data_IF_771081917167
#
_entry.id   IF_771081917167
#
_cell.length_a   1.000
_cell.length_b   1.000
_cell.length_c   1.000
_cell.angle_alpha   90.00
_cell.angle_beta   90.00
_cell.angle_gamma   90.00
#
_symmetry.space_group_name_H-M   'P 1'
#
loop_
_entity.id
_entity.type
_entity.pdbx_description
1 polymer ?
#
# COMPACT_ATOMS: atom_id res chain seq x y z
N UNK A 1 15.04 8.93 -18.54
CA UNK A 1 13.49 7.93 -18.47
C UNK A 1 12.81 8.65 -17.64
N UNK A 2 11.30 8.16 -17.13
CA UNK A 2 10.48 8.62 -16.40
C UNK A 2 10.69 8.08 -15.24
N UNK A 3 10.18 8.36 -14.17
CA UNK A 3 10.71 8.27 -12.69
C UNK A 3 9.66 6.77 -12.50
N UNK A 4 10.07 6.01 -11.81
CA UNK A 4 9.02 4.74 -11.12
C UNK A 4 8.34 5.23 -10.31
N UNK A 5 8.52 6.35 -9.73
CA UNK A 5 6.95 6.96 -9.26
C UNK A 5 5.94 7.33 -9.83
N UNK A 6 5.73 6.91 -10.92
CA UNK A 6 4.80 7.16 -11.83
C UNK A 6 4.20 5.93 -12.04
N UNK A 7 4.56 4.76 -12.28
CA UNK A 7 4.44 3.56 -12.69
C UNK A 7 4.83 2.37 -11.35
N UNK A 8 5.10 2.54 -10.01
CA UNK A 8 5.47 1.93 -9.02
C UNK A 8 4.48 2.62 -8.03
N UNK A 9 3.36 1.38 -7.26
CA UNK A 9 2.65 2.03 -5.98
C UNK A 9 2.78 1.50 -5.11
N UNK A 10 4.14 0.75 -4.75
CA UNK A 10 4.38 0.35 -3.39
C UNK A 10 5.33 0.96 -2.89
N UNK A 11 5.44 1.49 -1.79
CA UNK A 11 6.24 2.61 -1.03
C UNK A 11 7.46 2.24 -1.31
N UNK A 12 7.96 1.10 -0.32
CA UNK A 12 9.15 0.09 -0.22
C UNK A 12 9.65 -0.06 -1.45
N UNK A 13 9.25 -0.41 -2.50
CA UNK A 13 9.92 -0.44 -3.82
C UNK A 13 10.45 0.35 -4.58
N UNK A 14 10.20 1.85 -4.11
CA UNK A 14 11.11 2.97 -4.64
C UNK A 14 12.52 3.12 -3.70
N UNK A 15 13.32 3.90 -4.12
CA UNK A 15 14.56 4.64 -3.73
C UNK A 15 14.18 5.81 -3.28
N UNK A 16 15.09 6.05 -2.10
CA UNK A 16 14.69 7.78 -1.91
C UNK A 16 15.04 8.62 -2.73
N UNK A 17 15.54 8.41 -3.76
CA UNK A 17 15.33 9.82 -4.72
C UNK A 17 14.40 9.45 -5.66
N UNK A 18 13.43 8.61 -5.83
CA UNK A 18 12.17 8.30 -6.42
C UNK A 18 11.22 8.98 -5.76
N UNK A 19 10.94 9.20 -4.21
CA UNK A 19 10.34 9.32 -3.32
C UNK A 19 10.08 10.58 -3.63
N UNK A 20 11.06 11.43 -3.45
CA UNK A 20 11.58 13.26 -3.60
C UNK A 20 10.62 12.90 -5.57
N UNK A 21 10.77 12.43 -6.26
CA UNK A 21 9.69 12.67 -7.45
C UNK A 21 8.30 12.38 -7.26
N UNK A 22 7.80 11.39 -5.93
CA UNK A 22 6.27 11.14 -5.53
C UNK A 22 5.98 12.48 -4.71
N UNK A 23 6.52 13.03 -3.73
CA UNK A 23 6.44 14.21 -2.95
C UNK A 23 6.57 15.47 -4.57
N UNK A 24 7.01 15.52 -5.23
CA UNK A 24 6.73 16.50 -6.52
C UNK A 24 5.60 16.48 -6.85
N UNK A 25 5.15 14.99 -7.34
CA UNK A 25 3.73 14.66 -7.62
C UNK A 25 2.98 14.78 -6.93
N UNK A 26 2.62 14.93 -6.01
CA UNK A 26 2.08 15.54 -4.66
C UNK A 26 0.88 14.07 -4.54
N UNK A 27 1.47 12.26 -4.93
CA UNK A 27 1.04 11.29 -4.68
C UNK A 27 0.89 11.40 -3.01
N UNK A 28 -0.70 10.63 -2.64
CA UNK A 28 -0.97 10.53 -1.83
C UNK A 28 -0.36 8.87 -1.23
N UNK A 29 -0.37 9.36 0.58
CA UNK A 29 0.06 7.85 1.25
C UNK A 29 -0.75 7.09 1.58
N UNK A 30 -1.03 6.08 1.14
CA UNK A 30 -1.94 5.27 1.99
C UNK A 30 -1.49 4.00 2.82
N UNK A 31 -1.87 3.78 4.43
CA UNK A 31 -1.34 2.58 5.32
C UNK A 31 -2.56 1.89 5.37
N UNK A 32 -2.34 1.11 4.84
CA UNK A 32 -3.25 -0.64 5.32
C UNK A 32 -2.95 -0.64 7.23
N UNK A 33 -4.39 -0.50 7.59
CA UNK A 33 -4.21 -1.13 8.94
C UNK A 33 -5.20 -2.07 8.99
N UNK A 34 -4.47 -3.11 9.93
CA UNK A 34 -5.11 -4.53 10.92
C UNK A 34 -4.70 -5.10 11.82
N UNK A 35 -5.17 -6.07 12.00
CA UNK A 35 -5.22 -6.78 13.38
C UNK A 35 -4.76 -8.31 13.13
N UNK A 36 -4.30 -9.02 13.61
CA UNK A 36 -4.19 -10.34 13.83
C UNK A 36 -5.13 -11.13 14.98
N UNK A 37 -6.44 -11.29 14.06
CA UNK A 37 -7.32 -11.73 15.63
C UNK A 37 -8.49 -12.67 14.94
N UNK A 38 -9.42 -13.40 16.02
CA UNK A 38 -9.77 -14.37 15.90
C UNK A 38 -11.87 -14.04 14.47
N UNK A 39 -11.84 -14.99 13.83
CA UNK A 39 -12.98 -14.55 12.93
C UNK A 39 -13.88 -15.99 12.77
N UNK A 40 -13.72 -16.49 13.67
CA UNK A 40 -14.63 -17.31 14.27
C UNK A 40 -14.48 -18.67 13.49
N UNK A 41 -14.74 -19.77 13.23
CA UNK A 41 -14.19 -21.34 12.87
C UNK A 41 -13.80 -21.12 11.72
N UNK A 42 -14.25 -20.71 10.72
CA UNK A 42 -14.37 -20.74 9.48
C UNK A 42 -13.65 -19.71 8.39
N UNK A 43 -12.71 -18.70 9.16
CA UNK A 43 -12.12 -17.87 8.63
C UNK A 43 -10.92 -17.93 9.32
N UNK A 44 -9.45 -17.28 8.75
CA UNK A 44 -8.40 -16.88 8.72
C UNK A 44 -7.92 -16.16 9.99
N UNK A 45 -6.97 -16.08 10.48
CA UNK A 45 -6.72 -14.84 11.72
C UNK A 45 -6.48 -13.36 10.98
N UNK A 46 -5.89 -13.69 9.64
CA UNK A 46 -5.49 -12.12 8.99
C UNK A 46 -6.04 -11.46 8.09
N UNK A 47 -7.42 -11.78 8.37
CA UNK A 47 -8.42 -11.35 7.40
C UNK A 47 -8.83 -9.83 7.69
N UNK A 48 -7.90 -8.90 8.14
CA UNK A 48 -8.25 -7.47 8.60
C UNK A 48 -6.52 -7.19 8.14
N UNK A 49 -5.84 -7.89 7.46
CA UNK A 49 -4.40 -7.78 6.60
C UNK A 49 -4.78 -8.01 5.29
N UNK A 50 -5.76 -9.07 4.96
CA UNK A 50 -5.45 -9.64 3.41
C UNK A 50 -6.79 -8.61 2.74
N UNK A 51 -7.65 -8.38 3.27
CA UNK A 51 -9.12 -6.94 3.37
C UNK A 51 -8.53 -5.89 2.90
N UNK A 52 -8.05 -4.93 3.37
CA UNK A 52 -7.66 -3.40 3.08
C UNK A 52 -6.13 -4.09 2.65
N UNK A 53 -5.28 -4.58 2.89
CA UNK A 53 -4.19 -4.72 1.80
C UNK A 53 -4.59 -4.83 0.51
N UNK A 54 -4.91 -6.10 0.12
CA UNK A 54 -5.97 -6.51 -1.39
C UNK A 54 -6.53 -4.74 -1.70
N UNK A 55 -7.33 -4.06 -0.52
CA UNK A 55 -8.09 -3.19 -1.46
C UNK A 55 -6.74 -1.98 -1.82
N UNK A 56 -6.12 -1.62 -0.84
CA UNK A 56 -5.07 -0.87 -1.37
C UNK A 56 -4.16 -1.09 -2.39
N UNK A 57 -3.74 -2.75 -2.37
CA UNK A 57 -3.10 -2.54 -3.73
C UNK A 57 -3.47 -2.76 -4.83
N UNK A 58 -5.29 -2.87 -5.33
CA UNK A 58 -5.83 -3.05 -6.18
C UNK A 58 -5.88 -1.31 -6.51
N UNK A 59 -6.17 -0.07 -5.46
CA UNK A 59 -6.21 1.37 -5.89
C UNK A 59 -4.90 1.61 -6.58
N UNK A 60 -3.72 1.43 -5.48
CA UNK A 60 -2.76 1.59 -5.74
C UNK A 60 -2.38 1.19 -7.62
N UNK A 61 -2.23 -0.10 -8.11
CA UNK A 61 -2.04 -0.66 -9.17
C UNK A 61 -2.85 -0.05 -9.99
N UNK A 62 -4.09 0.24 -9.87
CA UNK A 62 -4.88 1.12 -11.02
C UNK A 62 -4.43 2.83 -11.27
N UNK A 63 -3.77 2.89 -10.00
CA UNK A 63 -3.52 4.70 -10.03
C UNK A 63 -1.91 4.83 -9.58
N UNK A 64 -1.38 4.30 -10.14
CA UNK A 64 0.51 4.23 -9.48
C UNK A 64 0.82 5.69 -9.39
N UNK A 65 -0.02 6.51 -10.41
CA UNK A 65 0.72 7.91 -10.99
C UNK A 65 0.37 8.96 -9.39
N UNK A 66 -0.62 8.48 -8.77
CA UNK A 66 -1.92 9.01 -7.84
C UNK A 66 -1.37 8.65 -6.15
N UNK A 67 -1.08 7.49 -5.85
CA UNK A 67 -0.97 7.34 -4.95
C UNK A 67 -0.04 6.16 -4.74
N UNK A 68 0.86 6.05 -3.22
CA UNK A 68 1.57 5.10 -2.96
C UNK A 68 1.07 4.22 -1.89
N UNK A 69 1.43 2.93 -2.11
CA UNK A 69 0.85 2.13 -0.83
C UNK A 69 1.56 1.63 0.14
N UNK A 70 1.23 1.75 1.49
CA UNK A 70 2.98 1.84 3.02
C UNK A 70 2.43 0.22 2.86
N UNK A 71 3.41 -0.59 3.87
CA UNK A 71 3.22 -1.39 3.91
C UNK A 71 2.28 -2.08 4.84
N UNK A 72 1.84 -2.91 5.37
CA UNK A 72 0.22 -2.92 6.65
C UNK A 72 0.85 -3.20 7.65
N UNK A 73 0.22 -2.71 8.14
CA UNK A 73 0.28 -2.27 10.44
C UNK A 73 -0.30 -4.03 10.16
N UNK A 74 0.08 -4.66 10.60
CA UNK A 74 -0.26 -5.96 11.24
C UNK A 74 -1.34 -6.45 12.53
N UNK A 75 -0.50 -5.43 13.31
CA UNK A 75 -1.20 -5.53 14.89
C UNK A 75 -1.62 -4.40 15.16
N UNK A 76 -3.30 -4.29 15.49
CA UNK A 76 -3.82 -3.15 16.26
C UNK A 76 -4.26 -3.77 17.43
#
# INVERSE_FOLDING_TARGET
MTSRAATEYRYEKLTWPEINDAIGANQVCVVPCGAVEQHGDHLPLDVDLVCPGGIARGVGQAHPDKMLVLPTIAYG
#
